data_IF_277530993526
#
_entry.id   IF_277530993526
#
_cell.length_a   1.000
_cell.length_b   1.000
_cell.length_c   1.000
_cell.angle_alpha   90.00
_cell.angle_beta   90.00
_cell.angle_gamma   90.00
#
_symmetry.space_group_name_H-M   'P 1'
#
loop_
_entity.id
_entity.type
_entity.pdbx_description
1 polymer ?
#
# COMPACT_ATOMS: atom_id res chain seq x y z
N UNK A 1 28.21 -14.89 32.22
CA UNK A 1 27.47 -14.67 30.56
C UNK A 1 27.51 -15.51 30.03
N UNK A 2 27.94 -16.56 29.63
CA UNK A 2 27.75 -17.33 28.85
C UNK A 2 26.16 -18.43 29.60
N UNK A 3 26.39 -18.82 30.90
CA UNK A 3 25.03 -19.47 31.52
C UNK A 3 23.90 -18.60 31.23
N UNK A 4 24.07 -17.07 31.50
CA UNK A 4 23.00 -16.25 31.45
C UNK A 4 22.16 -16.17 29.89
N UNK A 5 23.46 -16.67 28.95
CA UNK A 5 22.59 -16.84 27.69
C UNK A 5 21.91 -17.55 27.07
N UNK A 6 22.93 -18.80 27.74
CA UNK A 6 22.39 -19.86 27.30
C UNK A 6 20.72 -20.60 28.24
N UNK A 7 20.62 -19.79 29.21
CA UNK A 7 19.34 -19.83 30.22
C UNK A 7 18.04 -18.55 29.64
N UNK A 8 18.69 -17.91 28.73
CA UNK A 8 17.99 -16.59 28.24
C UNK A 8 17.31 -17.60 26.47
N UNK A 9 18.43 -17.85 25.63
CA UNK A 9 18.32 -18.83 24.56
C UNK A 9 16.62 -20.05 24.69
N UNK A 10 16.98 -20.28 25.78
CA UNK A 10 15.50 -21.37 26.66
C UNK A 10 14.87 -20.75 26.65
N UNK A 11 14.33 -19.54 27.35
CA UNK A 11 13.26 -18.46 27.54
C UNK A 11 12.55 -17.94 26.54
N UNK A 12 13.22 -18.44 24.89
CA UNK A 12 12.44 -17.52 23.69
C UNK A 12 12.04 -18.90 23.11
N UNK A 13 12.50 -20.26 22.84
CA UNK A 13 11.95 -20.98 22.41
C UNK A 13 10.65 -21.65 22.11
N UNK A 14 10.09 -22.32 21.04
CA UNK A 14 8.43 -22.17 21.08
C UNK A 14 7.74 -23.44 22.39
N UNK A 15 8.64 -24.07 23.34
CA UNK A 15 7.62 -24.96 24.47
C UNK A 15 7.17 -23.80 25.35
N UNK A 16 6.80 -22.71 25.63
CA UNK A 16 6.61 -21.83 26.80
C UNK A 16 5.73 -20.90 26.83
N UNK A 17 4.38 -21.43 26.00
CA UNK A 17 3.07 -20.90 26.12
C UNK A 17 2.20 -20.98 27.83
N UNK A 18 3.27 -21.18 28.84
CA UNK A 18 2.58 -21.43 29.83
C UNK A 18 2.33 -19.71 30.94
N UNK A 19 1.78 -19.60 31.26
CA UNK A 19 1.48 -18.59 31.85
C UNK A 19 2.62 -17.70 32.88
N UNK A 20 2.85 -19.12 33.91
CA UNK A 20 3.48 -18.82 34.89
C UNK A 20 4.67 -17.96 34.61
N UNK A 21 5.36 -18.34 33.27
CA UNK A 21 6.32 -17.63 33.07
C UNK A 21 7.06 -16.73 32.54
N UNK A 22 5.43 -15.53 32.16
CA UNK A 22 5.39 -14.80 32.21
C UNK A 22 5.63 -13.35 32.91
N UNK A 23 5.36 -13.93 34.39
CA UNK A 23 5.91 -12.60 35.30
C UNK A 23 7.00 -12.27 34.98
N UNK A 24 8.03 -13.61 35.36
CA UNK A 24 9.42 -13.14 35.56
C UNK A 24 9.98 -12.86 34.12
N UNK A 25 9.45 -13.68 33.57
CA UNK A 25 10.05 -12.69 31.83
C UNK A 25 10.06 -11.16 31.54
N UNK A 26 9.03 -10.41 32.69
CA UNK A 26 8.53 -9.29 32.41
C UNK A 26 9.39 -8.21 33.83
N UNK A 27 9.58 -9.33 34.97
CA UNK A 27 10.48 -8.58 36.10
C UNK A 27 11.90 -8.65 34.94
N UNK A 28 12.25 -9.15 34.58
CA UNK A 28 13.85 -9.37 33.98
C UNK A 28 14.05 -8.25 32.70
N UNK A 29 12.49 -8.11 31.67
CA UNK A 29 12.71 -6.67 30.87
C UNK A 29 12.77 -5.54 31.41
N UNK A 30 11.88 -5.45 32.32
CA UNK A 30 11.87 -3.89 33.08
C UNK A 30 13.57 -3.84 33.67
N UNK A 31 13.96 -5.09 34.65
CA UNK A 31 15.21 -5.38 35.23
C UNK A 31 16.13 -4.51 34.22
N UNK A 32 16.00 -5.32 32.90
CA UNK A 32 17.07 -4.70 32.31
C UNK A 32 17.13 -3.53 31.11
N UNK A 33 15.66 -3.34 31.15
CA UNK A 33 15.21 -1.80 30.38
C UNK A 33 15.31 -0.74 31.31
N UNK A 34 15.68 -0.93 32.50
CA UNK A 34 15.86 0.39 32.94
C UNK A 34 17.34 0.68 33.81
N UNK A 35 18.10 -0.16 33.12
CA UNK A 35 19.30 -0.34 33.64
C UNK A 35 20.39 0.42 32.56
N UNK A 36 21.19 1.51 32.59
CA UNK A 36 21.87 2.25 31.18
C UNK A 36 23.21 1.33 30.95
N UNK A 37 23.76 -0.04 32.36
CA UNK A 37 24.52 -0.50 32.04
C UNK A 37 24.46 -2.09 31.00
N UNK A 38 23.82 -2.29 30.48
CA UNK A 38 23.55 -3.41 30.17
C UNK A 38 23.08 -3.16 28.61
N UNK A 39 23.87 -2.39 27.72
CA UNK A 39 23.30 -1.99 26.52
C UNK A 39 24.22 -3.15 25.37
N UNK A 40 24.93 -4.02 25.42
CA UNK A 40 25.24 -5.33 24.86
C UNK A 40 24.38 -6.27 24.88
N UNK A 41 23.27 -6.18 26.18
CA UNK A 41 22.56 -7.31 26.34
C UNK A 41 21.62 -6.99 26.01
N UNK A 42 20.86 -5.63 26.07
CA UNK A 42 19.86 -5.08 25.52
C UNK A 42 19.43 -5.19 23.90
N UNK A 43 20.67 -4.89 23.73
CA UNK A 43 21.04 -5.37 21.86
C UNK A 43 20.90 -6.26 21.30
N UNK A 44 21.41 -7.72 21.93
CA UNK A 44 21.19 -9.00 21.80
C UNK A 44 19.44 -9.01 22.09
N UNK A 45 18.94 -9.00 23.03
CA UNK A 45 17.64 -9.52 23.12
C UNK A 45 16.72 -8.85 21.70
N UNK A 46 16.57 -7.34 21.82
CA UNK A 46 16.28 -6.36 20.44
C UNK A 46 16.03 -7.51 19.44
N UNK A 47 17.69 -7.58 18.88
CA UNK A 47 17.88 -8.39 17.50
C UNK A 47 16.86 -9.62 17.85
N UNK A 48 17.48 -10.20 19.03
CA UNK A 48 17.07 -11.91 18.74
C UNK A 48 15.43 -12.24 18.76
N UNK A 49 14.51 -10.85 19.35
CA UNK A 49 13.14 -10.47 19.18
C UNK A 49 12.95 -10.65 17.72
N UNK A 50 13.26 -9.63 17.46
CA UNK A 50 12.94 -9.17 16.29
C UNK A 50 13.12 -10.03 14.99
N UNK A 51 14.47 -10.86 14.91
CA UNK A 51 14.34 -11.71 14.28
C UNK A 51 13.11 -12.94 14.48
N UNK A 52 12.89 -13.41 15.74
CA UNK A 52 11.76 -14.09 16.02
C UNK A 52 10.72 -13.78 15.12
N UNK A 53 10.50 -12.39 15.52
CA UNK A 53 9.19 -11.83 14.55
C UNK A 53 8.62 -11.72 13.16
N UNK A 54 10.32 -11.53 12.79
CA UNK A 54 10.81 -11.68 11.23
C UNK A 54 10.35 -12.90 10.62
N UNK A 55 10.88 -13.97 11.45
CA UNK A 55 10.47 -15.36 11.06
C UNK A 55 8.79 -16.27 11.20
N UNK A 56 8.52 -15.52 12.00
CA UNK A 56 6.90 -16.34 12.49
C UNK A 56 5.82 -15.40 11.68
N UNK A 57 6.50 -14.42 11.33
CA UNK A 57 5.43 -13.02 10.28
C UNK A 57 5.40 -13.91 8.88
N UNK A 58 6.82 -13.95 8.37
CA UNK A 58 6.63 -14.83 7.26
C UNK A 58 6.91 -16.24 7.27
N UNK A 59 6.26 -16.86 8.30
CA UNK A 59 5.66 -18.35 8.26
C UNK A 59 4.30 -18.51 8.62
N UNK A 60 3.84 -16.98 9.06
CA UNK A 60 1.88 -16.72 9.45
C UNK A 60 1.48 -16.23 7.72
N UNK A 61 2.62 -15.73 7.06
CA UNK A 61 2.20 -15.50 5.91
C UNK A 61 1.62 -16.49 4.69
N UNK A 62 2.78 -17.69 5.04
CA UNK A 62 2.59 -18.88 3.88
C UNK A 62 1.77 -19.80 4.04
N UNK A 63 1.04 -19.66 5.54
CA UNK A 63 0.59 -20.84 5.90
C UNK A 63 -0.93 -20.93 5.57
N UNK A 64 -2.07 -21.60 5.93
CA UNK A 64 -3.72 -21.76 5.79
C UNK A 64 -3.92 -21.52 7.07
N UNK A 65 -3.52 -22.16 7.81
CA UNK A 65 -4.16 -22.28 9.45
C UNK A 65 -2.63 -22.08 9.98
N UNK A 66 -3.06 -21.13 11.39
CA UNK A 66 -2.03 -20.50 12.20
C UNK A 66 -2.43 -20.94 13.84
N UNK A 67 -1.32 -20.69 14.53
CA UNK A 67 -1.92 -20.48 15.80
C UNK A 67 -1.25 -19.24 15.67
N UNK A 68 -1.74 -18.01 16.52
CA UNK A 68 -1.22 -16.80 16.77
C UNK A 68 -0.70 -16.31 18.13
N UNK A 69 -0.40 -17.70 18.99
CA UNK A 69 -0.22 -17.57 20.04
C UNK A 69 0.90 -16.57 20.38
N UNK A 70 2.27 -17.59 19.62
CA UNK A 70 3.46 -17.42 19.47
C UNK A 70 3.97 -15.31 19.01
N UNK A 71 3.26 -15.21 18.15
CA UNK A 71 3.41 -13.52 18.00
C UNK A 71 2.80 -12.76 18.63
N UNK A 72 1.50 -13.11 19.05
CA UNK A 72 1.08 -12.77 20.57
C UNK A 72 2.06 -11.92 21.94
N UNK A 73 2.36 -13.91 21.66
CA UNK A 73 3.75 -13.34 22.88
C UNK A 73 5.11 -12.75 22.62
N UNK A 74 5.27 -12.88 21.51
CA UNK A 74 6.37 -11.22 20.90
C UNK A 74 5.33 -10.26 20.94
N UNK A 75 4.87 -9.95 20.67
CA UNK A 75 4.00 -8.60 20.58
C UNK A 75 3.67 -8.05 21.81
N UNK A 76 3.58 -8.86 23.03
CA UNK A 76 3.53 -8.30 24.42
C UNK A 76 4.62 -8.18 24.72
N UNK A 77 5.94 -8.56 24.63
CA UNK A 77 7.32 -8.09 24.87
C UNK A 77 7.46 -6.76 24.29
N UNK A 78 7.32 -6.88 22.82
CA UNK A 78 7.65 -5.63 22.15
C UNK A 78 6.95 -4.55 22.90
N UNK A 79 5.64 -4.36 22.60
CA UNK A 79 4.68 -3.59 23.91
C UNK A 79 5.23 -3.12 24.73
N UNK A 80 6.12 -3.81 25.95
CA UNK A 80 6.59 -3.58 27.37
C UNK A 80 7.56 -3.24 27.10
N UNK A 81 8.59 -3.48 26.25
CA UNK A 81 9.87 -2.73 25.75
C UNK A 81 10.09 -1.44 25.31
N UNK A 82 9.21 -1.08 24.08
CA UNK A 82 8.84 -0.11 23.79
C UNK A 82 8.11 0.48 24.98
N UNK A 83 7.52 0.56 25.73
CA UNK A 83 7.12 1.14 26.99
C UNK A 83 8.25 2.01 27.45
N UNK A 84 9.45 1.60 27.70
CA UNK A 84 11.02 2.69 28.00
C UNK A 84 11.69 3.14 26.56
N UNK A 85 12.21 4.23 27.21
CA UNK A 85 12.94 5.36 25.92
C UNK A 85 13.73 4.37 25.50
N UNK A 86 15.14 3.62 26.19
CA UNK A 86 16.03 2.78 26.02
C UNK A 86 15.20 1.88 24.86
N UNK A 87 14.34 1.50 25.11
CA UNK A 87 13.72 0.27 24.58
C UNK A 87 13.53 0.45 23.49
N UNK A 88 12.83 1.23 23.14
CA UNK A 88 12.42 2.15 21.79
C UNK A 88 13.35 2.66 20.82
N UNK A 89 14.22 3.29 21.71
CA UNK A 89 15.64 3.82 21.03
C UNK A 89 16.13 2.36 20.43
N UNK A 90 16.97 1.35 20.93
CA UNK A 90 17.35 -0.04 20.68
C UNK A 90 16.48 -0.36 19.65
N UNK A 91 14.91 -0.42 19.69
CA UNK A 91 14.79 -0.78 17.97
C UNK A 91 14.90 0.01 17.24
N UNK A 92 15.11 1.27 17.14
CA UNK A 92 14.88 2.37 16.11
C UNK A 92 16.18 2.02 15.05
N UNK A 93 16.97 1.40 15.45
CA UNK A 93 18.36 1.39 14.71
C UNK A 93 17.60 -0.02 13.24
N UNK A 94 16.87 -0.68 13.95
CA UNK A 94 16.45 -1.92 12.95
C UNK A 94 15.38 -1.84 11.89
N UNK A 95 15.39 -1.37 10.91
CA UNK A 95 15.26 -0.56 9.85
C UNK A 95 13.80 -1.47 9.41
N UNK A 96 14.28 -3.23 9.36
CA UNK A 96 12.82 -4.07 9.16
C UNK A 96 11.50 -4.10 9.64
N UNK A 97 11.43 -3.97 11.06
CA UNK A 97 10.82 -3.64 12.15
C UNK A 97 9.58 -2.93 11.71
N UNK A 98 9.18 -2.31 11.39
CA UNK A 98 8.53 -1.42 10.69
C UNK A 98 7.81 -2.04 9.50
N UNK A 99 8.69 -2.86 9.12
CA UNK A 99 8.01 -3.44 7.74
C UNK A 99 7.00 -4.60 8.34
N UNK A 100 7.92 -5.66 8.76
CA UNK A 100 7.16 -6.91 9.63
C UNK A 100 6.11 -6.47 10.13
N UNK A 101 5.99 -5.60 11.29
CA UNK A 101 4.93 -5.45 11.91
C UNK A 101 3.73 -5.02 10.99
N UNK A 102 3.97 -3.75 9.80
CA UNK A 102 3.12 -3.16 9.21
C UNK A 102 2.71 -4.84 7.99
N UNK A 103 3.08 -5.80 7.90
CA UNK A 103 2.66 -7.04 7.13
C UNK A 103 1.77 -7.72 7.93
N UNK A 104 2.18 -7.97 9.32
CA UNK A 104 1.76 -8.73 10.56
C UNK A 104 0.22 -7.98 10.64
N UNK A 105 0.00 -6.79 10.66
CA UNK A 105 -1.56 -6.23 10.52
C UNK A 105 -2.34 -6.94 9.40
N UNK A 106 -1.82 -6.90 8.22
CA UNK A 106 -2.68 -7.81 7.34
C UNK A 106 -3.21 -8.97 7.59
N UNK A 107 -2.97 -9.97 8.32
CA UNK A 107 -3.79 -11.11 8.59
C UNK A 107 -3.84 -11.37 10.04
N UNK A 108 -2.79 -10.25 11.14
CA UNK A 108 -3.21 -10.49 12.90
C UNK A 108 -4.90 -10.25 13.05
N UNK A 109 -4.73 -11.21 14.23
CA UNK A 109 -6.31 -10.66 15.05
C UNK A 109 -6.44 -9.33 15.31
N UNK A 110 -7.46 -8.73 15.31
CA UNK A 110 -8.05 -7.06 15.59
C UNK A 110 -7.37 -6.88 17.47
N UNK A 111 -6.94 -7.68 18.23
CA UNK A 111 -6.47 -7.42 19.37
C UNK A 111 -4.79 -7.39 19.43
N UNK A 112 -4.46 -8.02 18.02
CA UNK A 112 -2.79 -7.67 18.04
C UNK A 112 -2.61 -6.46 16.83
N UNK A 113 -4.37 -6.22 15.70
CA UNK A 113 -3.52 -5.41 14.97
C UNK A 113 -3.95 -4.25 15.50
N UNK A 114 -4.78 -3.58 16.98
CA UNK A 114 -4.33 -3.29 17.67
C UNK A 114 -3.14 -2.60 18.67
N UNK A 115 -3.07 -3.32 19.17
CA UNK A 115 -1.08 -3.36 19.75
C UNK A 115 -0.09 -3.08 18.53
N UNK A 116 -0.18 -3.61 17.42
CA UNK A 116 0.56 -3.18 16.67
C UNK A 116 0.75 -2.20 15.84
N UNK A 117 -0.68 -1.09 15.72
CA UNK A 117 -0.69 0.08 15.75
C UNK A 117 0.12 0.84 16.11
N UNK A 118 -0.29 0.78 17.41
CA UNK A 118 0.05 1.57 18.61
C UNK A 118 1.34 1.77 18.39
N UNK A 119 2.55 -0.03 18.59
CA UNK A 119 3.82 0.48 18.40
C UNK A 119 4.58 0.83 17.65
N UNK A 120 3.98 0.60 16.29
CA UNK A 120 4.32 1.55 15.19
C UNK A 120 4.05 2.61 15.40
N UNK A 121 3.05 3.57 15.80
CA UNK A 121 3.07 5.09 15.95
C UNK A 121 4.25 5.17 16.89
N UNK A 122 4.46 4.71 17.71
CA UNK A 122 5.65 5.21 18.86
C UNK A 122 6.67 5.13 18.36
N UNK A 123 7.08 4.26 17.56
CA UNK A 123 8.22 3.60 16.51
C UNK A 123 8.49 4.74 15.51
N UNK A 124 7.47 5.21 14.64
CA UNK A 124 7.71 5.91 13.88
C UNK A 124 8.49 7.87 14.01
N UNK A 125 8.12 7.52 15.76
CA UNK A 125 8.44 8.90 15.87
C UNK A 125 10.27 8.84 16.35
N UNK A 126 10.89 7.80 15.79
CA UNK A 126 12.26 7.61 15.89
C UNK A 126 13.17 7.30 14.65
N UNK A 127 12.64 6.52 13.77
CA UNK A 127 12.36 5.57 12.37
C UNK A 127 12.95 6.90 11.33
N UNK A 128 13.73 6.51 10.35
CA UNK A 128 14.01 7.39 9.26
C UNK A 128 13.56 6.41 7.81
N UNK A 129 12.80 6.86 7.15
CA UNK A 129 11.72 6.41 6.22
C UNK A 129 12.41 5.70 5.67
N UNK A 130 14.09 6.22 5.27
CA UNK A 130 15.25 6.07 3.81
C UNK A 130 15.47 4.52 3.92
N UNK A 131 15.93 4.22 5.66
CA UNK A 131 16.21 3.41 5.76
C UNK A 131 15.42 2.07 6.18
N UNK A 132 13.97 2.36 6.15
CA UNK A 132 13.01 1.39 6.31
C UNK A 132 12.00 0.85 5.55
N UNK A 133 12.10 1.13 4.44
CA UNK A 133 11.24 0.86 2.97
C UNK A 133 9.89 0.92 3.00
N UNK A 134 9.94 2.55 3.28
CA UNK A 134 8.66 3.13 3.24
C UNK A 134 7.83 3.29 2.46
N UNK A 135 8.25 2.80 0.86
CA UNK A 135 6.81 2.01 0.05
C UNK A 135 6.54 0.92 0.72
N UNK A 136 6.94 -0.37 1.22
CA UNK A 136 6.05 -1.06 1.41
C UNK A 136 5.44 -0.86 2.96
N UNK A 137 5.88 -0.28 3.48
CA UNK A 137 5.47 -0.03 4.61
C UNK A 137 4.13 0.78 4.39
N UNK A 138 4.25 1.74 3.66
CA UNK A 138 2.88 2.39 3.38
C UNK A 138 1.93 1.65 2.89
N UNK A 139 2.38 0.70 1.70
CA UNK A 139 1.57 0.27 0.91
C UNK A 139 0.70 -1.20 1.46
N UNK A 140 1.69 -1.79 2.77
CA UNK A 140 0.91 -2.51 3.59
C UNK A 140 -0.57 -2.16 4.44
N UNK A 141 0.02 -0.30 4.68
CA UNK A 141 -1.30 0.14 5.48
C UNK A 141 -2.56 0.74 4.87
N UNK A 142 -2.12 1.02 3.62
CA UNK A 142 -2.99 0.89 2.49
C UNK A 142 -3.91 -0.37 1.88
N UNK A 143 -3.29 -1.12 1.56
CA UNK A 143 -4.10 -2.76 1.70
C UNK A 143 -4.79 -2.86 2.87
N UNK A 144 -4.50 -2.45 4.14
CA UNK A 144 -5.38 -2.63 5.36
C UNK A 144 -6.58 -1.56 5.14
N UNK A 145 -5.75 -0.08 4.52
CA UNK A 145 -7.19 0.37 4.60
C UNK A 145 -8.46 0.17 3.69
N UNK A 146 -7.43 -0.52 2.43
CA UNK A 146 -8.31 -0.93 1.08
C UNK A 146 -9.28 -2.21 1.68
N UNK A 147 -8.91 -3.11 2.61
CA UNK A 147 -9.98 -3.97 2.86
C UNK A 147 -11.34 -3.59 3.89
N UNK A 148 -11.04 -1.79 4.27
CA UNK A 148 -12.25 -1.73 4.70
C UNK A 148 -12.97 -0.79 3.96
N UNK A 149 -12.59 -0.28 2.85
CA UNK A 149 -13.31 0.46 1.59
C UNK A 149 -14.50 -0.52 0.92
N UNK A 150 -15.35 -0.05 1.25
CA UNK A 150 -17.27 -0.39 0.83
C UNK A 150 -17.03 0.69 -0.68
N UNK A 151 -17.05 0.57 -1.91
CA UNK A 151 -17.42 1.49 -3.07
C UNK A 151 -19.41 1.17 -3.65
N UNK A 152 -19.77 2.09 -3.73
CA UNK A 152 -21.38 1.63 -4.41
C UNK A 152 -21.48 2.26 -5.81
N UNK A 153 -21.57 0.58 -6.86
CA UNK A 153 -21.37 0.92 -7.73
C UNK A 153 -22.85 1.03 -8.55
N UNK A 154 -23.40 2.33 -9.21
CA UNK A 154 -24.27 2.59 -9.52
C UNK A 154 -24.56 2.10 -11.17
N UNK A 155 -25.68 1.10 -11.51
CA UNK A 155 -25.57 1.06 -12.87
C UNK A 155 -26.82 1.92 -13.06
N UNK A 156 -26.13 2.44 -14.60
CA UNK A 156 -27.45 3.64 -14.92
C UNK A 156 -28.11 2.83 -15.81
N UNK A 157 -28.45 1.93 -16.39
CA UNK A 157 -29.22 1.36 -17.09
C UNK A 157 -30.45 1.09 -16.35
N UNK A 158 -30.22 -0.21 -14.66
CA UNK A 158 -30.89 -0.25 -14.04
C UNK A 158 -31.05 0.10 -13.38
N UNK A 159 -30.33 1.06 -12.80
CA UNK A 159 -30.61 2.44 -11.71
C UNK A 159 -30.08 1.43 -10.54
N UNK A 160 -29.79 0.22 -10.43
CA UNK A 160 -29.39 -0.23 -9.20
C UNK A 160 -28.14 0.10 -8.37
N UNK A 161 -27.48 -0.38 -7.17
CA UNK A 161 -26.97 -0.13 -6.20
C UNK A 161 -26.22 -0.91 -5.91
N UNK A 162 -24.88 -1.78 -6.42
CA UNK A 162 -24.70 -2.95 -6.17
C UNK A 162 -22.93 -2.52 -5.02
N UNK A 163 -23.00 -3.03 -4.11
CA UNK A 163 -21.72 -3.26 -2.81
C UNK A 163 -20.71 -3.37 -3.58
N UNK A 164 -19.44 -3.06 -3.80
CA UNK A 164 -18.08 -3.37 -3.94
C UNK A 164 -17.30 -3.07 -3.15
N UNK A 165 -16.42 -4.32 -2.54
CA UNK A 165 -15.41 -4.20 -1.61
C UNK A 165 -14.46 -5.21 -2.30
N UNK A 166 -12.98 -5.26 -1.74
CA UNK A 166 -11.66 -6.06 -2.17
C UNK A 166 -12.23 -7.64 -1.70
N UNK A 167 -12.61 -7.60 -0.74
CA UNK A 167 -13.19 -9.19 0.11
C UNK A 167 -14.20 -9.62 -1.12
N UNK A 168 -15.06 -9.10 -1.63
CA UNK A 168 -15.66 -9.80 -2.47
C UNK A 168 -15.41 -9.63 -4.21
N UNK A 169 -14.30 -8.74 -4.85
CA UNK A 169 -14.40 -8.49 -5.77
C UNK A 169 -12.93 -8.70 -6.47
N UNK A 170 -11.94 -8.71 -5.40
CA UNK A 170 -10.30 -8.27 -6.43
C UNK A 170 -10.19 -10.13 -6.36
N UNK A 171 -9.50 -10.44 -7.35
CA UNK A 171 -8.64 -11.73 -7.34
C UNK A 171 -7.49 -11.83 -7.80
N UNK A 172 -6.94 -10.97 -8.17
CA UNK A 172 -5.63 -10.94 -8.39
C UNK A 172 -4.67 -10.09 -7.30
N UNK A 173 -4.93 -10.37 -5.99
CA UNK A 173 -4.19 -9.94 -4.78
C UNK A 173 -3.01 -10.68 -3.95
N UNK A 174 -2.17 -10.20 -4.08
CA UNK A 174 -1.11 -10.63 -2.91
C UNK A 174 -1.40 -11.72 -2.10
N UNK A 175 -1.20 -12.84 -2.22
CA UNK A 175 -1.46 -13.93 -1.17
C UNK A 175 -1.27 -13.53 0.19
N UNK A 176 -0.02 -12.76 0.74
CA UNK A 176 -0.02 -12.29 2.11
C UNK A 176 -1.22 -10.83 2.29
N UNK A 177 -1.86 -10.31 2.09
CA UNK A 177 -3.06 -9.74 1.68
C UNK A 177 -4.16 -10.23 2.78
N UNK A 178 -3.89 -11.67 2.50
CA UNK A 178 -5.06 -12.54 3.46
C UNK A 178 -6.52 -11.76 3.18
N UNK A 179 -7.05 -11.62 1.84
CA UNK A 179 -8.60 -11.17 2.19
C UNK A 179 -9.63 -12.17 2.39
N UNK A 180 -9.51 -13.43 3.34
CA UNK A 180 -9.88 -14.06 3.86
C UNK A 180 -10.30 -13.57 5.40
N UNK A 181 -9.62 -13.10 5.70
CA UNK A 181 -9.52 -11.69 7.02
C UNK A 181 -10.07 -10.78 7.28
N UNK A 182 -11.62 -10.75 7.74
CA UNK A 182 -12.06 -9.03 7.69
C UNK A 182 -11.39 -8.20 8.77
N UNK A 183 -11.04 -7.00 8.23
CA UNK A 183 -10.81 -6.13 9.66
C UNK A 183 -11.89 -4.96 9.52
N UNK A 184 -12.01 -5.04 10.92
CA UNK A 184 -12.81 -4.15 11.31
C UNK A 184 -12.53 -2.59 10.97
N UNK A 185 -13.95 -1.97 10.70
CA UNK A 185 -13.63 0.01 10.61
C UNK A 185 -12.34 0.56 11.89
N UNK A 186 -12.88 -0.04 12.51
CA UNK A 186 -12.00 0.72 13.60
C UNK A 186 -10.33 0.99 13.00
N UNK A 187 -9.95 -0.53 12.95
CA UNK A 187 -8.36 -0.61 12.17
C UNK A 187 -8.09 0.05 11.29
N UNK A 188 -9.41 0.32 10.30
CA UNK A 188 -9.06 1.04 9.31
C UNK A 188 -8.56 2.44 9.29
N UNK A 189 -9.98 2.82 10.09
CA UNK A 189 -9.67 4.17 11.11
C UNK A 189 -8.45 4.41 11.53
N UNK A 190 -8.05 3.83 12.12
CA UNK A 190 -6.66 4.25 12.92
C UNK A 190 -5.26 4.09 12.11
N UNK A 191 -5.47 2.68 10.84
CA UNK A 191 -4.15 2.82 10.30
C UNK A 191 -4.56 4.32 9.30
N UNK A 192 -5.13 4.60 8.65
CA UNK A 192 -5.71 5.91 7.98
C UNK A 192 -5.52 7.02 8.57
N UNK A 193 -5.43 7.35 9.83
CA UNK A 193 -5.18 8.55 10.92
C UNK A 193 -3.85 8.31 10.85
N UNK A 194 -2.96 7.17 11.01
CA UNK A 194 -1.48 7.23 10.85
C UNK A 194 -0.68 7.47 9.85
N UNK A 195 -1.31 6.90 8.42
CA UNK A 195 -0.48 7.37 7.33
C UNK A 195 -0.86 9.14 7.13
N UNK A 196 -2.28 9.71 7.57
CA UNK A 196 -2.57 11.11 7.79
C UNK A 196 -1.39 12.27 8.73
N UNK A 197 -1.30 11.69 9.68
CA UNK A 197 -0.48 12.23 10.77
C UNK A 197 0.82 11.91 9.79
N UNK A 198 1.36 10.99 9.35
CA UNK A 198 2.71 10.85 8.93
C UNK A 198 2.68 11.84 8.05
N UNK A 199 2.32 11.68 6.61
CA UNK A 199 1.42 12.64 5.76
C UNK A 199 2.20 13.99 5.78
N UNK A 200 1.59 14.49 7.08
CA UNK A 200 1.23 16.50 7.62
C UNK A 200 2.32 16.23 8.51
N UNK A 201 3.67 15.19 8.33
CA UNK A 201 4.56 15.79 9.75
C UNK A 201 4.09 15.75 11.11
N UNK A 202 3.15 14.83 11.91
CA UNK A 202 2.32 15.46 12.90
C UNK A 202 3.38 14.08 13.91
N UNK A 203 4.19 13.33 13.42
CA UNK A 203 4.85 12.14 14.16
C UNK A 203 5.90 12.38 13.70
N UNK A 204 6.92 12.70 12.73
CA UNK A 204 7.92 13.47 12.41
C UNK A 204 8.37 13.82 10.84
N UNK A 205 8.57 14.99 10.97
CA UNK A 205 8.79 15.64 9.65
C UNK A 205 9.49 14.96 8.53
N UNK A 206 10.31 13.53 8.95
CA UNK A 206 10.85 13.00 7.89
C UNK A 206 10.00 11.94 6.74
N UNK A 207 9.01 12.05 7.52
CA UNK A 207 7.77 10.79 6.81
C UNK A 207 7.25 11.30 5.84
N UNK A 208 7.06 13.22 6.23
CA UNK A 208 5.92 13.62 5.13
C UNK A 208 6.09 13.20 3.69
N UNK A 209 7.16 13.95 3.09
CA UNK A 209 7.12 13.64 1.50
C UNK A 209 8.10 12.52 1.42
N UNK A 210 8.29 11.38 1.80
CA UNK A 210 8.17 10.05 1.54
C UNK A 210 6.51 8.92 1.17
N UNK A 211 5.83 9.38 2.34
CA UNK A 211 4.99 8.66 2.31
C UNK A 211 4.13 9.83 1.10
N UNK A 212 3.73 11.01 1.22
CA UNK A 212 2.92 11.75 0.10
C UNK A 212 3.27 10.78 -1.48
N UNK A 213 5.30 10.34 -1.66
CA UNK A 213 5.11 10.13 -2.69
C UNK A 213 4.80 9.24 -3.21
N UNK A 214 4.55 8.05 -2.21
CA UNK A 214 4.16 6.66 -2.19
C UNK A 214 2.74 6.61 -2.38
N UNK A 215 2.10 7.33 -1.93
CA UNK A 215 0.38 8.15 -1.90
C UNK A 215 0.33 8.20 -3.49
N UNK A 216 1.22 9.42 -3.74
CA UNK A 216 1.15 9.89 -5.33
C UNK A 216 1.56 8.85 -6.53
N UNK A 217 3.01 7.40 -5.95
CA UNK A 217 3.05 6.59 -6.72
C UNK A 217 1.85 5.83 -6.93
N UNK A 218 0.74 5.56 -6.00
CA UNK A 218 -0.04 4.53 -5.67
C UNK A 218 -1.30 4.97 -6.30
N UNK A 219 -2.10 6.51 -6.30
CA UNK A 219 -3.03 6.96 -7.50
C UNK A 219 -2.28 6.73 -8.97
N UNK A 220 -0.90 7.38 -9.44
CA UNK A 220 -1.05 7.12 -10.29
C UNK A 220 -0.60 5.68 -11.13
N UNK A 221 -0.45 4.68 -10.61
CA UNK A 221 -0.87 3.35 -10.68
C UNK A 221 -2.61 2.96 -11.17
N UNK A 222 -3.17 3.63 -10.86
CA UNK A 222 -4.79 3.93 -11.77
C UNK A 222 -4.37 3.64 -13.20
N UNK A 223 -3.60 5.08 -13.48
CA UNK A 223 -3.65 5.66 -14.69
C UNK A 223 -2.90 4.33 -15.71
N UNK A 224 -2.00 2.97 -15.26
CA UNK A 224 -1.48 2.05 -15.60
C UNK A 224 -2.46 0.90 -15.47
N UNK A 225 -3.48 0.88 -15.03
CA UNK A 225 -4.29 -0.49 -14.95
C UNK A 225 -4.98 -1.34 -15.84
N UNK A 226 -5.28 -0.75 -16.90
CA UNK A 226 -5.39 -1.67 -18.47
C UNK A 226 -4.31 -1.75 -19.30
N UNK A 227 -2.65 -1.45 -18.69
CA UNK A 227 -1.68 -1.50 -19.94
C UNK A 227 -1.47 -2.96 -19.60
N UNK A 228 -1.87 -4.12 -20.61
CA UNK A 228 -1.42 -5.31 -21.18
C UNK A 228 0.76 -5.45 -20.71
N UNK A 229 1.29 -6.32 -20.38
CA UNK A 229 2.61 -6.27 -20.09
C UNK A 229 3.37 -6.40 -21.31
N UNK A 230 2.62 -6.58 -22.67
CA UNK A 230 3.48 -6.52 -24.02
C UNK A 230 4.00 -5.38 -24.69
N UNK A 231 4.34 -4.63 -23.77
CA UNK A 231 5.03 -3.20 -23.80
C UNK A 231 6.59 -3.58 -22.76
N UNK A 232 8.09 -3.50 -23.87
CA UNK A 232 8.82 -3.63 -23.11
C UNK A 232 9.28 -2.81 -22.23
N UNK A 233 9.63 -3.84 -21.23
CA UNK A 233 10.25 -2.91 -19.90
C UNK A 233 10.91 -1.28 -19.66
N UNK A 234 11.01 -0.59 -21.22
CA UNK A 234 11.60 0.70 -20.89
C UNK A 234 10.57 1.79 -21.74
N UNK A 235 9.17 1.29 -22.15
CA UNK A 235 8.36 2.40 -22.11
C UNK A 235 7.23 2.61 -21.49
N UNK A 236 7.11 3.30 -20.68
CA UNK A 236 6.14 3.89 -20.12
C UNK A 236 4.84 4.53 -21.00
N UNK A 237 3.54 4.27 -20.22
CA UNK A 237 2.70 4.30 -21.16
C UNK A 237 2.63 6.13 -21.48
N UNK A 238 1.62 6.30 -22.54
CA UNK A 238 1.33 7.67 -22.81
C UNK A 238 -0.16 8.11 -22.52
N UNK A 239 -0.74 9.14 -22.46
CA UNK A 239 -1.98 9.70 -21.34
C UNK A 239 -2.74 8.93 -22.99
N UNK A 240 -2.54 9.14 -24.47
CA UNK A 240 -2.66 8.76 -25.78
C UNK A 240 -3.24 6.87 -25.32
N UNK A 241 -2.26 6.00 -25.04
CA UNK A 241 -2.36 4.70 -24.74
C UNK A 241 -3.45 4.24 -23.90
N UNK A 242 -3.02 5.19 -22.67
CA UNK A 242 -4.24 5.07 -21.32
C UNK A 242 -5.71 5.23 -21.84
N UNK A 243 -6.13 6.27 -22.61
CA UNK A 243 -7.24 6.58 -22.93
C UNK A 243 -7.43 5.79 -24.19
N UNK A 244 -6.27 5.33 -24.71
CA UNK A 244 -7.03 4.11 -26.28
C UNK A 244 -7.56 2.86 -25.32
N UNK A 245 -6.68 2.09 -24.62
CA UNK A 245 -6.72 1.31 -23.40
C UNK A 245 -7.97 1.17 -23.23
N UNK A 246 -8.82 2.11 -22.29
CA UNK A 246 -9.96 2.86 -22.07
C UNK A 246 -11.27 2.20 -22.96
N UNK A 247 -11.04 2.79 -24.44
CA UNK A 247 -11.81 2.50 -25.10
C UNK A 247 -11.99 1.60 -26.18
N UNK A 248 -10.88 0.76 -25.99
CA UNK A 248 -10.41 -0.56 -26.84
C UNK A 248 -11.45 -1.46 -25.78
N UNK A 249 -11.27 -1.92 -25.01
CA UNK A 249 -12.49 -2.32 -24.12
C UNK A 249 -13.70 -2.16 -24.05
N UNK A 250 -13.72 -0.87 -24.00
CA UNK A 250 -15.29 -0.61 -24.18
C UNK A 250 -16.25 -1.09 -25.84
N UNK A 251 -15.02 -1.20 -26.63
CA UNK A 251 -15.68 -1.92 -27.84
C UNK A 251 -15.51 -2.77 -28.29
N UNK A 252 -14.63 -3.40 -27.49
CA UNK A 252 -15.24 -5.39 -27.48
C UNK A 252 -16.27 -5.68 -26.41
N UNK A 253 -17.26 -5.50 -26.90
CA UNK A 253 -18.42 -5.92 -25.81
C UNK A 253 -18.88 -7.44 -25.75
N UNK A 254 -17.82 -7.77 -24.47
CA UNK A 254 -17.98 -9.15 -23.84
C UNK A 254 -17.50 -9.19 -22.66
N UNK A 255 -17.08 -8.33 -21.78
CA UNK A 255 -17.72 -7.96 -20.47
C UNK A 255 -17.75 -6.91 -19.62
N UNK A 256 -18.38 -6.46 -18.65
CA UNK A 256 -18.34 -5.54 -18.46
C UNK A 256 -16.85 -4.77 -17.45
N UNK A 257 -16.28 -3.92 -18.41
CA UNK A 257 -14.99 -3.36 -18.40
C UNK A 257 -14.90 -3.09 -16.65
N UNK A 258 -15.58 -2.41 -15.47
CA UNK A 258 -15.25 -2.13 -14.71
C UNK A 258 -15.34 -3.28 -13.53
N UNK A 259 -15.87 -4.50 -14.13
CA UNK A 259 -15.40 -5.58 -13.56
C UNK A 259 -14.25 -6.08 -13.65
N UNK A 260 -13.55 -5.92 -14.57
CA UNK A 260 -12.33 -6.52 -14.97
C UNK A 260 -10.93 -5.79 -13.89
N UNK A 261 -11.58 -3.89 -13.49
CA UNK A 261 -10.88 -3.74 -12.86
C UNK A 261 -11.34 -3.57 -11.43
N UNK A 262 -11.69 -3.54 -10.71
CA UNK A 262 -12.23 -4.35 -9.46
C UNK A 262 -11.79 -5.59 -9.06
N UNK A 263 -11.18 -6.21 -9.87
CA UNK A 263 -10.33 -7.82 -9.40
C UNK A 263 -9.09 -7.42 -9.72
N UNK A 264 -8.85 -6.55 -9.50
CA UNK A 264 -6.94 -5.58 -9.38
C UNK A 264 -6.68 -5.18 -7.81
N UNK A 265 -6.13 -5.78 -7.49
CA UNK A 265 -5.40 -4.82 -6.05
C UNK A 265 -5.23 -4.14 -6.04
N UNK A 266 -4.01 -3.54 -7.02
CA UNK A 266 -3.57 -2.03 -7.58
C UNK A 266 -4.41 -1.29 -7.69
N UNK A 267 -6.14 -1.55 -7.87
CA UNK A 267 -7.02 0.06 -8.05
C UNK A 267 -7.51 0.10 -6.56
N UNK A 268 -7.58 -1.15 -5.72
CA UNK A 268 -8.08 -1.15 -4.62
C UNK A 268 -6.55 -0.08 -3.52
N UNK A 269 -5.36 -0.15 -3.70
CA UNK A 269 -4.72 0.57 -2.79
C UNK A 269 -4.61 2.05 -3.19
N UNK A 270 -5.31 2.52 -4.70
CA UNK A 270 -5.16 3.67 -5.53
C UNK A 270 -6.09 4.39 -4.88
N UNK A 271 -7.44 3.37 -4.73
CA UNK A 271 -8.25 4.05 -3.77
C UNK A 271 -8.43 4.43 -2.63
N UNK A 272 -7.74 3.45 -1.70
CA UNK A 272 -7.23 3.72 -0.54
C UNK A 272 -6.36 5.28 -0.49
N UNK A 273 -5.69 5.55 -1.46
CA UNK A 273 -4.71 6.73 -1.53
C UNK A 273 -5.12 7.89 -1.64
N UNK A 274 -5.76 7.44 -2.74
CA UNK A 274 -7.11 8.71 -3.17
C UNK A 274 -7.97 9.45 -2.01
N UNK A 275 -8.07 8.06 -0.84
CA UNK A 275 -8.68 8.67 0.09
C UNK A 275 -8.20 9.72 0.93
N UNK A 276 -6.44 9.59 1.04
CA UNK A 276 -5.50 10.65 1.79
C UNK A 276 -5.05 11.44 1.21
N UNK A 277 -5.13 12.06 0.11
CA UNK A 277 -5.19 13.14 -1.11
C UNK A 277 -5.53 14.11 -0.56
N UNK A 278 -5.27 15.14 0.08
CA UNK A 278 -5.39 16.38 0.28
C UNK A 278 -5.24 17.47 -0.27
N UNK A 279 -4.23 17.13 -1.11
CA UNK A 279 -3.56 18.28 -2.00
C UNK A 279 -3.23 18.11 -3.23
N UNK A 280 -3.62 18.13 -4.59
CA UNK A 280 -3.25 17.70 -5.72
C UNK A 280 -2.22 17.70 -5.91
N UNK A 281 -1.35 18.93 -5.17
CA UNK A 281 0.58 18.90 -5.80
C UNK A 281 1.05 17.93 -5.21
N UNK A 282 0.71 16.75 -4.41
CA UNK A 282 1.21 15.78 -3.86
C UNK A 282 1.40 14.73 -5.29
N UNK A 283 0.31 14.87 -5.94
CA UNK A 283 0.98 13.96 -7.44
C UNK A 283 2.10 14.39 -7.99
N UNK A 284 2.57 15.59 -8.02
CA UNK A 284 3.66 16.22 -8.61
C UNK A 284 4.99 15.96 -7.86
N UNK A 285 4.85 15.08 -7.21
CA UNK A 285 5.95 14.13 -6.39
C UNK A 285 6.31 12.73 -6.75
N UNK A 286 5.13 12.46 -7.64
CA UNK A 286 5.50 11.10 -8.34
C UNK A 286 6.29 11.39 -9.44
N UNK A 287 7.22 10.98 -9.96
CA UNK A 287 7.79 10.12 -11.37
C UNK A 287 7.10 9.93 -12.48
N UNK A 288 5.85 9.69 -12.77
CA UNK A 288 4.83 9.21 -13.63
C UNK A 288 4.01 9.86 -13.78
N UNK A 289 3.85 11.18 -12.97
CA UNK A 289 2.87 11.86 -13.11
C UNK A 289 3.72 13.24 -14.00
N UNK A 290 4.84 13.49 -13.12
CA UNK A 290 5.72 14.55 -13.99
C UNK A 290 6.33 14.00 -15.39
N UNK A 291 6.34 12.80 -15.91
CA UNK A 291 6.38 11.84 -17.00
C UNK A 291 5.15 12.52 -17.69
N UNK A 292 3.99 12.30 -17.43
CA UNK A 292 2.90 12.55 -18.39
C UNK A 292 2.90 14.22 -18.61
N UNK A 293 2.77 15.12 -17.70
CA UNK A 293 3.41 16.52 -17.92
C UNK A 293 4.30 16.69 -18.85
N UNK A 294 5.27 16.43 -18.47
CA UNK A 294 6.13 16.76 -19.90
C UNK A 294 6.55 15.86 -20.82
N UNK A 295 5.48 14.96 -21.07
CA UNK A 295 4.96 14.40 -22.47
C UNK A 295 4.18 15.48 -23.34
N UNK A 296 3.27 15.66 -21.99
CA UNK A 296 1.64 16.93 -22.44
C UNK A 296 2.44 17.84 -22.71
N UNK A 297 3.96 18.56 -22.53
CA UNK A 297 4.37 20.13 -22.69
C UNK A 297 4.83 19.68 -23.96
N UNK A 298 5.95 18.38 -24.39
CA UNK A 298 6.59 18.12 -25.40
C UNK A 298 5.98 17.56 -26.82
N UNK A 299 4.51 17.19 -26.71
CA UNK A 299 3.63 16.90 -27.74
C UNK A 299 3.41 18.17 -28.05
N UNK A 300 3.30 19.16 -29.29
CA UNK A 300 2.65 20.22 -29.70
C UNK A 300 1.42 19.64 -29.80
N UNK A 301 0.37 20.30 -29.57
CA UNK A 301 -0.87 20.26 -29.33
C UNK A 301 -1.42 19.58 -30.84
N UNK A 302 -1.22 18.57 -31.44
CA UNK A 302 -1.92 18.62 -33.07
C UNK A 302 -2.78 19.25 -33.10
N UNK A 303 -3.31 20.17 -33.84
CA UNK A 303 -4.41 20.76 -34.81
C UNK A 303 -5.04 19.94 -35.46
N UNK A 304 -6.44 19.46 -35.67
CA UNK A 304 -6.97 19.35 -36.69
C UNK A 304 -7.20 19.73 -38.00
N UNK A 305 -6.51 18.65 -39.06
CA UNK A 305 -5.86 18.77 -40.26
C UNK A 305 -6.84 19.57 -41.10
N UNK A 306 -8.26 18.86 -40.62
CA UNK A 306 -9.66 19.32 -41.58
C UNK A 306 -10.52 20.75 -41.13
N UNK A 307 -9.80 21.36 -40.02
CA UNK A 307 -10.00 22.55 -39.64
C UNK A 307 -8.82 23.81 -39.59
N UNK A 308 -9.36 24.42 -40.79
CA UNK A 308 -8.50 25.73 -41.00
C UNK A 308 -8.46 27.06 -39.93
N UNK A 309 -8.79 26.59 -38.56
CA UNK A 309 -9.04 27.76 -37.60
C UNK A 309 -7.77 27.86 -36.82
N UNK A 310 -6.96 26.68 -37.34
CA UNK A 310 -5.04 26.22 -36.39
C UNK A 310 -5.49 26.44 -35.17
N UNK A 311 -6.55 26.44 -34.10
CA UNK A 311 -6.74 25.97 -32.82
C UNK A 311 -7.33 25.03 -32.60
N UNK A 312 -8.46 24.01 -33.45
CA UNK A 312 -9.11 23.03 -33.05
C UNK A 312 -8.64 22.07 -33.08
N UNK A 313 -8.53 21.23 -32.01
CA UNK A 313 -7.50 19.85 -31.57
C UNK A 313 -7.85 18.58 -31.91
N UNK A 314 -6.96 17.71 -32.43
CA UNK A 314 -6.77 16.32 -33.07
C UNK A 314 -6.90 15.98 -31.86
N UNK A 315 -8.14 14.67 -32.09
CA UNK A 315 -8.12 13.64 -30.91
C UNK A 315 -7.30 12.51 -31.55
N UNK A 316 -7.75 12.31 -32.83
CA UNK A 316 -7.32 10.92 -33.74
C UNK A 316 -6.13 11.13 -34.71
N UNK A 317 -5.52 10.14 -35.28
CA UNK A 317 -4.81 9.81 -36.08
C UNK A 317 -5.82 8.94 -37.23
N UNK A 318 -6.01 9.16 -38.31
CA UNK A 318 -6.19 8.61 -39.65
C UNK A 318 -5.54 7.74 -40.13
N UNK A 319 -4.50 6.74 -40.44
CA UNK A 319 -4.24 5.75 -40.83
C UNK A 319 -4.53 5.79 -42.45
N UNK A 320 -5.83 5.50 -42.39
CA UNK A 320 -6.49 5.92 -44.29
C UNK A 320 -6.37 7.23 -44.80
N UNK A 321 -6.80 8.21 -44.15
CA UNK A 321 -6.49 9.32 -44.31
C UNK A 321 -5.45 10.40 -44.19
N UNK A 322 -4.51 9.59 -43.48
CA UNK A 322 -2.98 10.08 -43.31
C UNK A 322 -2.84 11.22 -42.63
N UNK A 323 -4.42 11.59 -42.34
CA UNK A 323 -4.64 12.93 -41.28
C UNK A 323 -4.77 12.70 -39.50
N UNK A 324 -4.53 13.86 -38.97
CA UNK A 324 -5.02 14.03 -37.75
C UNK A 324 -6.46 15.01 -37.24
N UNK A 325 -7.14 14.29 -37.05
CA UNK A 325 -8.68 14.72 -36.73
C UNK A 325 -9.21 15.17 -35.47
N UNK A 326 -9.90 15.98 -35.25
CA UNK A 326 -10.69 16.05 -34.00
C UNK A 326 -12.00 15.01 -34.53
N UNK A 327 -12.57 14.79 -33.26
CA UNK A 327 -14.05 13.71 -33.32
C UNK A 327 -14.97 14.43 -34.00
N UNK A 328 -14.86 15.52 -34.20
CA UNK A 328 -16.23 15.58 -35.67
C UNK A 328 -16.08 15.11 -36.95
N UNK A 329 -14.81 15.76 -37.34
CA UNK A 329 -14.48 15.44 -38.70
C UNK A 329 -14.32 14.15 -38.69
N UNK A 330 -13.72 13.32 -37.63
CA UNK A 330 -13.64 11.69 -38.02
C UNK A 330 -14.74 11.63 -38.27
N UNK A 331 -15.93 12.08 -37.57
CA UNK A 331 -17.45 11.39 -37.49
C UNK A 331 -17.74 11.50 -39.02
N UNK A 332 -18.27 12.51 -39.49
CA UNK A 332 -18.08 13.16 -40.57
C UNK A 332 -17.26 12.90 -41.54
N UNK A 333 -15.97 12.58 -41.79
CA UNK A 333 -15.42 11.84 -43.28
C UNK A 333 -15.47 10.02 -42.97
N UNK A 334 -15.83 9.64 -41.99
CA UNK A 334 -15.63 8.06 -41.82
C UNK A 334 -17.45 7.51 -41.18
N UNK A 335 -18.44 8.47 -41.95
CA UNK A 335 -19.63 8.19 -41.83
C UNK A 335 -19.82 7.11 -42.31
N UNK A 336 -20.38 5.95 -41.58
CA UNK A 336 -20.69 4.94 -42.04
C UNK A 336 -21.54 4.46 -43.30
N UNK A 337 -21.05 3.35 -44.06
CA UNK A 337 -21.91 3.44 -45.35
C UNK A 337 -22.99 2.85 -45.22
N UNK A 338 -23.73 2.73 -44.59
CA UNK A 338 -25.33 2.72 -44.04
C UNK A 338 -25.92 3.85 -44.36
N UNK A 339 -25.42 5.45 -44.42
CA UNK A 339 -26.50 6.47 -44.48
C UNK A 339 -25.45 7.11 -45.66
N UNK A 340 -25.09 6.94 -46.51
CA UNK A 340 -25.00 7.21 -47.70
C UNK A 340 -25.26 6.55 -48.94
#
# INVERSE_FOLDING_TARGET
LQTLTADYLQAFSDEFSHEENGTLRQQVLHLLFNRVQLQPLQAFVCSHMISALEREVATLREKVKHNYSYVCGLMVMLVKICGSRQGLEAFSVKNSLLITLSELLLFAPQVVQCQVLETIERLSKLFKPDATGCSSFTQNLLALIAKVITLQIRDKMTRSLTPASLASHAVNVPANWRIDRLVSSDIGHLAKKLLKDLSEGLVNERWTVPVRTEVANEIMNLTCLNLSPSLSSDQMPTIADISASIVTEAINGSSNPWSSILKKGKFWLAVAALSLLKDPQWLELSPTWQNLQNKKEGAAEKVCDNHDDGRTLAVAYCEVCQCSLCRDCFAVLHLNKRNR
#
